data_IF_532280739282
#
_entry.id   IF_532280739282
#
_cell.length_a   1.000
_cell.length_b   1.000
_cell.length_c   1.000
_cell.angle_alpha   90.00
_cell.angle_beta   90.00
_cell.angle_gamma   90.00
#
_symmetry.space_group_name_H-M   'P 1'
#
loop_
_entity.id
_entity.type
_entity.pdbx_description
1 polymer ?
#
# COMPACT_ATOMS: atom_id res chain seq x y z
N UNK A 1 25.37 27.68 -14.92
CA UNK A 1 25.00 25.87 -14.92
C UNK A 1 24.47 25.69 -13.26
N UNK A 2 23.38 25.73 -13.40
CA UNK A 2 22.63 25.10 -11.85
C UNK A 2 23.07 24.01 -11.42
N UNK A 3 23.85 23.62 -10.82
CA UNK A 3 24.26 22.13 -9.82
C UNK A 3 22.71 21.52 -9.83
N UNK A 4 22.70 20.29 -10.93
CA UNK A 4 21.68 19.29 -10.48
C UNK A 4 21.95 18.84 -9.41
N UNK A 5 21.39 18.99 -7.77
CA UNK A 5 21.67 18.37 -7.09
C UNK A 5 20.77 17.42 -7.13
N UNK A 6 21.43 15.96 -7.06
CA UNK A 6 20.60 14.67 -6.70
C UNK A 6 19.65 14.92 -6.19
N UNK A 7 18.49 14.19 -6.80
CA UNK A 7 17.30 14.32 -6.35
C UNK A 7 17.46 12.35 -5.87
N UNK A 8 17.80 12.56 -4.33
CA UNK A 8 17.50 11.07 -3.79
C UNK A 8 16.00 10.59 -4.41
N UNK A 9 15.59 9.65 -5.13
CA UNK A 9 14.54 9.12 -5.28
C UNK A 9 14.29 8.36 -4.01
N UNK A 10 13.28 9.00 -2.97
CA UNK A 10 12.78 8.15 -1.78
C UNK A 10 12.61 6.94 -2.14
N UNK A 11 12.66 5.70 -1.42
CA UNK A 11 12.09 4.63 -1.26
C UNK A 11 10.86 4.64 -0.67
N UNK A 12 10.16 5.66 -0.10
CA UNK A 12 8.87 5.83 1.05
C UNK A 12 7.77 5.23 0.07
N UNK A 13 6.99 4.04 0.39
CA UNK A 13 5.89 3.68 0.13
C UNK A 13 5.23 2.88 1.31
N UNK A 14 4.34 3.09 1.27
CA UNK A 14 3.23 3.16 2.59
C UNK A 14 1.79 2.34 2.48
N UNK A 15 0.79 1.31 3.04
CA UNK A 15 -0.28 1.69 3.18
C UNK A 15 -1.33 2.31 4.26
N UNK A 16 -2.05 2.94 4.23
CA UNK A 16 -2.13 3.94 5.32
C UNK A 16 -3.94 3.84 5.46
N UNK A 17 -4.31 3.26 6.58
CA UNK A 17 -5.91 3.22 6.76
C UNK A 17 -6.53 4.70 7.11
N UNK A 18 -7.61 5.31 6.59
CA UNK A 18 -8.29 6.88 6.72
C UNK A 18 -8.97 6.93 7.67
N UNK A 19 -9.15 5.87 8.89
CA UNK A 19 -9.54 5.44 9.98
C UNK A 19 -9.07 4.75 11.25
N UNK A 20 -8.01 5.51 12.01
CA UNK A 20 -7.54 4.66 13.38
C UNK A 20 -8.20 4.51 14.21
N UNK A 21 -8.98 3.26 14.27
CA UNK A 21 -10.34 2.57 15.57
C UNK A 21 -9.59 1.26 16.00
N UNK A 22 -10.22 1.02 17.03
CA UNK A 22 -10.74 -0.89 17.31
C UNK A 22 -11.19 -1.43 16.26
N UNK A 23 -10.30 -2.22 15.40
CA UNK A 23 -11.28 -2.77 14.33
C UNK A 23 -12.20 -4.40 14.66
N UNK A 24 -12.67 -4.66 14.07
CA UNK A 24 -14.13 -5.82 14.45
C UNK A 24 -14.05 -6.71 13.25
N UNK A 25 -14.72 -7.87 13.33
CA UNK A 25 -14.99 -8.78 12.46
C UNK A 25 -16.10 -8.12 11.38
N UNK A 26 -15.96 -8.40 10.33
CA UNK A 26 -16.99 -7.47 9.20
C UNK A 26 -16.82 -5.39 9.28
N UNK A 27 -16.04 -4.96 9.52
CA UNK A 27 -15.31 -3.94 9.32
C UNK A 27 -14.99 -3.67 8.25
N UNK A 28 -15.39 -2.72 7.69
CA UNK A 28 -15.21 -2.22 6.34
C UNK A 28 -14.06 -1.18 6.68
N UNK A 29 -12.72 -1.85 6.67
CA UNK A 29 -11.35 -0.47 6.54
C UNK A 29 -11.25 -0.07 5.38
N UNK A 30 -10.86 1.21 4.82
CA UNK A 30 -10.75 2.23 3.54
C UNK A 30 -9.09 2.20 4.02
N UNK A 31 -8.46 1.93 2.84
CA UNK A 31 -7.33 2.47 2.89
C UNK A 31 -6.66 3.21 1.48
N UNK A 32 -5.68 3.46 1.41
CA UNK A 32 -4.45 4.06 0.51
C UNK A 32 -3.15 3.92 0.45
N UNK A 33 -2.73 3.75 -0.70
CA UNK A 33 -1.31 3.19 -1.23
C UNK A 33 -0.57 4.75 -1.33
N UNK A 34 -0.15 5.20 -0.73
CA UNK A 34 1.40 6.32 -0.58
C UNK A 34 2.49 6.31 -0.99
N UNK A 35 2.92 6.73 -2.10
CA UNK A 35 4.26 6.66 -2.50
C UNK A 35 4.65 8.54 -2.65
N UNK A 36 6.03 8.51 -1.96
CA UNK A 36 6.67 10.29 -1.43
C UNK A 36 5.59 10.90 -1.26
N UNK A 37 4.27 10.48 -0.03
CA UNK A 37 3.60 11.31 0.29
C UNK A 37 2.06 11.89 -0.79
N UNK A 38 1.96 10.64 -1.73
CA UNK A 38 1.31 10.79 -2.84
C UNK A 38 0.60 10.12 -3.43
N UNK A 39 -1.13 9.75 -3.16
CA UNK A 39 -1.87 8.94 -3.34
C UNK A 39 -1.04 7.79 -4.86
N UNK A 40 -1.27 6.66 -4.74
CA UNK A 40 -0.93 6.02 -5.97
C UNK A 40 -1.98 4.89 -6.56
N UNK A 41 -1.83 4.55 -7.33
CA UNK A 41 -3.03 2.96 -7.68
C UNK A 41 -2.21 2.02 -7.81
N UNK A 42 -3.04 1.28 -7.42
CA UNK A 42 -2.20 -0.49 -7.38
C UNK A 42 -2.93 -1.59 -7.12
N UNK A 43 -2.76 -2.59 -6.33
CA UNK A 43 -3.37 -3.88 -6.33
C UNK A 43 -2.73 -4.41 -5.25
N UNK A 44 -3.20 -4.50 -4.08
CA UNK A 44 -2.94 -5.28 -2.72
C UNK A 44 -3.89 -6.28 -2.65
N UNK A 45 -2.60 -7.35 -1.93
CA UNK A 45 -3.03 -9.19 -1.69
C UNK A 45 -3.62 -8.35 -0.09
N UNK A 46 -4.83 -9.14 0.14
CA UNK A 46 -5.24 -9.46 1.62
C UNK A 46 -5.35 -10.63 2.30
N UNK A 47 -4.48 -11.29 2.75
CA UNK A 47 -4.21 -12.56 3.77
C UNK A 47 -5.52 -12.53 4.50
N UNK A 48 -6.14 -13.46 4.94
CA UNK A 48 -7.69 -13.79 6.14
C UNK A 48 -6.70 -15.18 6.44
N UNK A 49 -8.26 -15.71 7.15
CA UNK A 49 -8.26 -17.36 7.97
C UNK A 49 -9.00 -17.93 6.30
N UNK A 50 -9.84 -16.95 5.40
CA UNK A 50 -10.77 -17.39 4.30
C UNK A 50 -9.63 -17.78 2.99
N UNK A 51 -8.80 -17.33 3.03
CA UNK A 51 -7.46 -16.86 2.25
C UNK A 51 -6.84 -15.94 1.62
N UNK A 52 -6.85 -15.72 0.57
CA UNK A 52 -5.77 -14.26 0.04
C UNK A 52 -6.70 -14.05 -1.29
N UNK A 53 -7.11 -12.83 -0.66
CA UNK A 53 -7.67 -11.69 -2.17
C UNK A 53 -7.06 -10.65 -2.34
N UNK A 54 -7.28 -10.38 -4.11
CA UNK A 54 -6.57 -9.58 -4.92
C UNK A 54 -7.81 -8.15 -4.89
N UNK A 55 -7.62 -7.11 -4.60
CA UNK A 55 -8.15 -5.51 -4.73
C UNK A 55 -7.65 -4.41 -5.28
N UNK A 56 -8.01 -4.08 -6.01
CA UNK A 56 -7.35 -2.69 -7.11
C UNK A 56 -7.74 -1.81 -5.90
N UNK A 57 -6.67 -0.72 -6.06
CA UNK A 57 -7.31 0.55 -5.77
C UNK A 57 -6.51 1.62 -6.75
N UNK A 58 -7.76 2.46 -6.47
CA UNK A 58 -7.88 3.88 -7.73
C UNK A 58 -8.06 4.86 -6.38
N UNK A 59 -7.03 5.77 -5.97
CA UNK A 59 -6.86 6.55 -5.02
C UNK A 59 -7.05 5.79 -3.49
N UNK A 60 -8.12 5.07 -3.17
CA UNK A 60 -8.31 4.50 -1.80
C UNK A 60 -9.57 2.29 -2.14
N UNK A 61 -8.76 2.12 -1.73
CA UNK A 61 -9.89 0.59 -1.49
C UNK A 61 -10.48 0.24 -0.15
N UNK A 62 -11.43 -0.54 -0.11
CA UNK A 62 -11.98 -0.76 1.15
C UNK A 62 -12.19 -2.10 1.11
N UNK A 63 -11.57 -2.66 2.27
CA UNK A 63 -11.36 -4.02 2.57
C UNK A 63 -12.18 -4.44 4.10
N UNK A 64 -13.01 -5.66 3.67
CA UNK A 64 -13.66 -6.01 4.84
C UNK A 64 -13.25 -6.71 5.67
N UNK A 65 -12.79 -6.71 6.83
CA UNK A 65 -11.96 -7.33 7.89
C UNK A 65 -12.69 -8.98 8.20
N UNK A 66 -12.01 -9.93 7.89
CA UNK A 66 -12.22 -11.06 8.92
C UNK A 66 -11.58 -11.15 10.35
N UNK A 67 -12.37 -11.61 11.34
CA UNK A 67 -12.25 -12.38 12.54
C UNK A 67 -10.65 -12.88 12.56
N UNK A 68 -9.40 -12.25 13.25
CA UNK A 68 -8.92 -12.71 13.85
C UNK A 68 -7.36 -12.28 13.17
N UNK A 69 -6.62 -12.48 12.64
CA UNK A 69 -5.26 -11.20 11.85
C UNK A 69 -5.52 -11.44 10.08
N UNK A 70 -5.74 -10.35 9.75
CA UNK A 70 -6.02 -9.73 8.29
C UNK A 70 -4.23 -9.08 7.78
N UNK A 71 -3.76 -9.67 7.11
CA UNK A 71 -2.36 -9.34 6.60
C UNK A 71 -2.56 -8.53 5.07
N UNK A 72 -2.44 -7.51 4.85
CA UNK A 72 -2.32 -6.32 3.71
C UNK A 72 -1.20 -5.92 3.27
N UNK A 73 -0.98 -6.43 2.22
CA UNK A 73 0.38 -6.45 1.26
C UNK A 73 0.23 -5.56 0.09
N UNK A 74 0.85 -4.78 -0.08
CA UNK A 74 1.05 -3.73 -1.64
C UNK A 74 2.29 -3.91 -2.23
N UNK A 75 2.49 -3.96 -3.68
CA UNK A 75 3.42 -3.70 -4.24
C UNK A 75 3.58 -2.82 -5.24
N UNK A 76 4.49 -2.22 -5.20
CA UNK A 76 4.63 -0.46 -6.10
C UNK A 76 6.11 -0.97 -7.11
N UNK A 77 5.92 -0.20 -8.50
CA UNK A 77 7.30 -0.26 -8.91
C UNK A 77 7.44 1.42 -9.46
N UNK A 78 8.48 1.78 -9.28
CA UNK A 78 8.98 3.01 -9.35
C UNK A 78 9.53 3.11 -10.79
N UNK A 79 8.99 3.25 -11.61
CA UNK A 79 10.00 3.17 -12.92
C UNK A 79 10.78 4.98 -12.95
N UNK A 80 11.85 4.97 -13.14
CA UNK A 80 12.32 6.05 -13.42
C UNK A 80 12.70 6.33 -14.66
N UNK A 81 12.06 7.37 -14.82
CA UNK A 81 12.07 7.94 -17.04
C UNK A 81 13.50 8.45 -16.95
N UNK A 82 14.53 8.01 -16.45
CA UNK A 82 16.09 8.45 -17.34
C UNK A 82 17.09 7.32 -17.27
N UNK A 83 17.09 7.04 -19.08
CA UNK A 83 18.32 6.63 -20.17
C UNK A 83 18.42 5.33 -19.41
N UNK A 84 18.24 4.64 -18.46
CA UNK A 84 18.95 3.52 -18.12
C UNK A 84 17.46 2.95 -17.04
N UNK A 85 16.87 1.85 -17.53
CA UNK A 85 15.64 1.14 -16.53
C UNK A 85 16.01 0.38 -15.44
N UNK A 86 16.39 1.30 -14.28
CA UNK A 86 16.48 1.00 -12.71
C UNK A 86 15.00 0.57 -12.35
N UNK A 87 14.46 -0.51 -12.34
CA UNK A 87 12.84 -0.80 -11.94
C UNK A 87 13.36 -0.91 -10.24
N UNK A 88 12.49 -0.12 -9.31
CA UNK A 88 12.99 -0.46 -7.86
C UNK A 88 11.45 -1.09 -7.25
N UNK A 89 11.32 -2.19 -6.99
CA UNK A 89 10.63 -2.52 -6.35
C UNK A 89 9.90 -2.05 -4.50
N UNK A 90 9.19 -2.01 -4.59
CA UNK A 90 8.99 -1.49 -3.29
C UNK A 90 7.59 -2.46 -2.71
N UNK A 91 7.66 -3.06 -1.57
CA UNK A 91 6.55 -3.74 -0.74
C UNK A 91 6.00 -2.90 0.50
N UNK A 92 4.97 -2.75 1.25
CA UNK A 92 4.44 -2.33 2.25
C UNK A 92 3.53 -3.52 2.76
N UNK A 93 3.72 -3.70 4.07
CA UNK A 93 2.59 -4.55 4.75
C UNK A 93 2.07 -3.91 6.11
N UNK A 94 0.63 -4.31 6.15
CA UNK A 94 0.07 -3.83 6.99
C UNK A 94 -0.83 -5.09 8.13
N UNK A 95 -0.70 -5.07 8.87
CA UNK A 95 -1.31 -6.47 9.53
C UNK A 95 -2.27 -6.07 10.19
N UNK A 96 -3.36 -6.42 10.34
CA UNK A 96 -4.47 -5.65 10.98
C UNK A 96 -5.23 -7.00 11.77
N UNK A 97 -5.28 -7.04 13.35
CA UNK A 97 -5.89 -7.88 14.06
C UNK A 97 -7.43 -7.17 14.46
N UNK A 98 -8.56 -7.88 13.79
CA UNK A 98 -9.60 -7.65 14.15
C UNK A 98 -10.64 -8.51 15.19
N UNK A 99 -11.16 -8.36 16.32
CA UNK A 99 -11.99 -8.60 17.26
C UNK A 99 -13.58 -9.13 16.97
#
# INVERSE_FOLDING_TARGET
MDEIKPFAAGFEFEIMPEVLKPFKSGDKMRIQLIFRGKSVNGVVKVGTKDGIDEVAVDGFCEITLKEGVNVIVARYVDEISMGVYDKRNLTATLTVVAR
#
